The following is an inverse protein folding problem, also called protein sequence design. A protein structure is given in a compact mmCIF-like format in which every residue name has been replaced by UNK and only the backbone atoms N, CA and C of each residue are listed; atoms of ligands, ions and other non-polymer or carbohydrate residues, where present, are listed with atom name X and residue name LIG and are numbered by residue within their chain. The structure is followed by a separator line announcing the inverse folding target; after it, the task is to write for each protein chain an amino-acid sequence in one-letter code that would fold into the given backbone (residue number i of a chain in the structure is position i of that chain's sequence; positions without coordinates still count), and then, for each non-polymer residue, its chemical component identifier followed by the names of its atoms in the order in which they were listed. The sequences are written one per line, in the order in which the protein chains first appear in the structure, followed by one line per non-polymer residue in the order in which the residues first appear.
data_IF_472643625266
#
_entry.id   IF_472643625266
#
_cell.length_a   1.000
_cell.length_b   1.000
_cell.length_c   1.000
_cell.angle_alpha   90.00
_cell.angle_beta   90.00
_cell.angle_gamma   90.00
#
_symmetry.space_group_name_H-M   'P 1'
#
loop_
_entity.id
_entity.type
_entity.pdbx_description
1 polymer ?
#
# COMPACT_ATOMS: atom_id res chain seq x y z
N UNK A 1 49.40 -15.46 -63.54
CA UNK A 1 48.68 -16.50 -62.50
C UNK A 1 49.01 -16.49 -61.16
N UNK A 2 48.31 -15.74 -60.23
CA UNK A 2 46.86 -17.00 -59.76
C UNK A 2 47.34 -18.16 -58.86
N UNK A 3 47.13 -18.39 -57.71
CA UNK A 3 46.06 -18.01 -56.48
C UNK A 3 46.63 -18.62 -55.61
N UNK A 4 45.78 -17.37 -54.70
CA UNK A 4 46.05 -17.67 -52.99
C UNK A 4 45.43 -18.65 -52.75
N UNK A 5 45.70 -18.97 -51.36
CA UNK A 5 45.03 -19.37 -50.19
C UNK A 5 45.46 -19.81 -48.57
N UNK A 6 45.11 -18.49 -48.18
CA UNK A 6 45.25 -18.26 -46.79
C UNK A 6 44.43 -19.01 -45.57
N UNK A 7 45.11 -19.54 -44.64
CA UNK A 7 44.92 -20.29 -43.55
C UNK A 7 44.23 -19.48 -42.05
N UNK A 8 43.59 -18.49 -41.96
CA UNK A 8 43.10 -17.92 -40.43
C UNK A 8 42.98 -19.00 -39.54
N UNK A 9 43.77 -18.65 -38.71
CA UNK A 9 43.43 -19.27 -37.09
C UNK A 9 43.31 -18.38 -36.30
N UNK A 10 41.53 -18.19 -36.08
CA UNK A 10 41.52 -17.14 -35.03
C UNK A 10 41.43 -17.60 -33.59
N UNK A 11 42.20 -17.44 -32.83
CA UNK A 11 42.22 -17.72 -31.35
C UNK A 11 41.08 -17.29 -30.75
N UNK A 12 40.07 -17.82 -30.25
CA UNK A 12 39.29 -16.92 -29.48
C UNK A 12 39.36 -16.28 -28.20
N UNK A 13 38.93 -14.82 -28.03
CA UNK A 13 39.50 -13.68 -27.16
C UNK A 13 39.31 -14.48 -25.63
N UNK A 14 39.74 -14.39 -24.91
CA UNK A 14 39.67 -14.80 -23.53
C UNK A 14 38.79 -14.08 -22.90
N UNK A 15 37.48 -14.74 -22.21
CA UNK A 15 36.25 -13.84 -21.67
C UNK A 15 36.92 -12.86 -20.67
N UNK A 16 36.39 -11.88 -20.60
CA UNK A 16 37.22 -11.33 -19.30
C UNK A 16 36.57 -12.21 -17.68
N UNK A 17 37.26 -12.23 -16.67
CA UNK A 17 36.69 -12.72 -15.35
C UNK A 17 35.71 -12.06 -15.12
N UNK A 18 34.34 -12.78 -14.73
CA UNK A 18 33.22 -11.92 -13.92
C UNK A 18 33.63 -10.97 -12.70
N UNK A 19 33.45 -9.56 -12.95
CA UNK A 19 33.69 -8.48 -12.06
C UNK A 19 33.32 -9.16 -10.58
N UNK A 20 33.78 -9.31 -9.56
CA UNK A 20 32.71 -9.64 -8.43
C UNK A 20 32.70 -8.00 -7.82
N UNK A 21 31.37 -7.57 -8.74
CA UNK A 21 31.68 -6.15 -8.19
C UNK A 21 30.42 -5.87 -7.35
N UNK A 22 30.83 -6.40 -5.75
CA UNK A 22 29.94 -5.63 -4.71
C UNK A 22 30.54 -4.76 -3.95
N UNK A 23 30.13 -3.56 -4.97
CA UNK A 23 30.86 -2.19 -4.19
C UNK A 23 30.30 -1.73 -2.48
N UNK A 24 31.39 -2.04 -1.93
CA UNK A 24 30.83 -1.78 -0.71
C UNK A 24 30.16 -0.83 0.02
N UNK A 25 30.48 0.31 -0.99
CA UNK A 25 29.61 1.95 -1.23
C UNK A 25 27.96 1.13 -0.76
N UNK A 26 27.35 0.81 -1.78
CA UNK A 26 26.10 0.53 -1.66
C UNK A 26 25.50 -0.34 -0.48
N UNK A 27 26.40 -1.08 -0.04
CA UNK A 27 25.57 -1.86 1.49
C UNK A 27 25.60 -0.84 2.08
N UNK A 28 26.77 0.11 2.87
CA UNK A 28 27.00 0.86 3.87
C UNK A 28 25.26 2.11 3.39
N UNK A 29 24.76 2.72 2.39
CA UNK A 29 24.20 3.69 2.63
C UNK A 29 22.79 2.99 2.66
N UNK A 30 22.83 1.71 2.23
CA UNK A 30 21.36 0.76 2.73
C UNK A 30 21.18 0.68 3.78
N UNK A 31 22.68 0.52 4.97
CA UNK A 31 22.35 0.24 6.52
C UNK A 31 22.41 1.55 6.72
N UNK A 32 22.76 2.56 6.74
CA UNK A 32 22.46 3.80 7.03
C UNK A 32 21.05 3.96 7.08
N UNK A 33 20.58 3.88 6.04
CA UNK A 33 19.14 4.49 5.18
C UNK A 33 18.01 3.41 6.42
N UNK A 34 18.55 1.62 6.26
CA UNK A 34 18.08 1.26 7.39
C UNK A 34 18.18 1.97 8.99
N UNK A 35 19.22 2.42 9.30
CA UNK A 35 18.97 2.94 10.81
C UNK A 35 18.44 4.25 10.85
N UNK A 36 18.00 5.28 10.13
CA UNK A 36 17.02 6.40 9.76
C UNK A 36 15.84 5.90 9.89
N UNK A 37 15.47 5.18 9.07
CA UNK A 37 14.28 4.54 9.56
C UNK A 37 13.58 3.83 10.63
N UNK A 38 14.65 3.24 11.01
CA UNK A 38 14.30 2.82 12.68
C UNK A 38 14.16 3.27 13.50
N UNK A 39 15.14 4.67 13.34
CA UNK A 39 15.06 5.81 14.27
C UNK A 39 14.16 6.64 13.92
N UNK A 40 13.56 7.25 13.23
CA UNK A 40 12.10 7.56 13.22
C UNK A 40 10.65 6.41 13.23
N UNK A 41 10.46 5.38 13.48
CA UNK A 41 9.87 4.59 13.84
C UNK A 41 9.68 4.76 15.66
N UNK A 42 11.10 5.28 16.28
CA UNK A 42 11.28 6.04 17.89
C UNK A 42 9.98 7.38 18.11
N UNK A 43 10.01 7.79 16.70
CA UNK A 43 9.58 8.98 16.94
C UNK A 43 7.97 8.84 16.35
N UNK A 44 7.15 8.04 16.31
CA UNK A 44 5.87 7.66 15.80
C UNK A 44 4.79 8.59 16.57
N UNK A 45 5.27 8.73 17.56
CA UNK A 45 4.38 9.70 18.64
C UNK A 45 4.44 11.13 18.44
N UNK A 46 5.43 11.62 17.49
CA UNK A 46 5.33 12.67 17.45
C UNK A 46 4.86 13.13 15.96
N UNK A 47 4.71 12.29 15.73
CA UNK A 47 4.05 12.05 13.70
C UNK A 47 2.45 12.86 13.77
N UNK A 48 2.01 13.13 12.66
CA UNK A 48 0.88 13.06 12.61
C UNK A 48 0.76 11.48 11.71
N UNK A 49 -0.93 11.74 11.39
CA UNK A 49 -1.53 10.10 10.82
C UNK A 49 -1.01 9.97 9.25
N UNK A 50 -1.01 10.59 8.72
CA UNK A 50 -0.27 10.97 7.28
C UNK A 50 1.70 10.80 7.17
N UNK A 51 2.35 11.21 8.04
CA UNK A 51 3.66 11.61 8.18
C UNK A 51 3.73 9.70 8.37
N UNK A 52 2.89 9.23 9.58
CA UNK A 52 2.97 7.79 10.07
C UNK A 52 2.88 6.75 9.22
N UNK A 53 1.84 7.24 8.14
CA UNK A 53 1.04 5.73 7.53
C UNK A 53 2.36 6.28 6.02
N UNK A 54 2.81 7.08 5.61
CA UNK A 54 4.32 7.35 4.58
C UNK A 54 5.53 6.77 5.38
N UNK A 55 5.74 7.08 6.68
CA UNK A 55 6.88 6.40 6.99
C UNK A 55 6.79 4.52 7.42
N UNK A 56 5.26 4.35 7.66
CA UNK A 56 5.34 2.84 7.54
C UNK A 56 5.50 2.13 6.39
N UNK A 57 5.02 2.82 5.37
CA UNK A 57 4.59 2.55 4.05
C UNK A 57 6.17 2.30 3.35
N UNK A 58 6.68 2.70 3.78
CA UNK A 58 8.47 2.81 3.74
C UNK A 58 8.83 2.23 4.22
N UNK A 59 9.29 1.65 5.34
CA UNK A 59 9.62 0.40 5.90
C UNK A 59 9.09 -0.81 5.09
N UNK A 60 7.94 -0.63 4.69
CA UNK A 60 7.35 -1.91 4.10
C UNK A 60 7.95 -2.11 2.84
N UNK A 61 8.27 -1.11 2.38
CA UNK A 61 8.95 -1.35 0.35
C UNK A 61 9.98 -1.51 0.60
N UNK A 62 11.35 -0.67 1.76
CA UNK A 62 12.19 -1.05 2.08
C UNK A 62 12.40 -2.96 2.91
N UNK A 63 11.33 -3.34 2.99
CA UNK A 63 11.55 -4.59 3.33
C UNK A 63 12.48 -4.57 4.52
N UNK A 64 12.61 -3.99 5.52
CA UNK A 64 12.59 -3.30 6.58
C UNK A 64 12.69 -4.38 7.95
N UNK A 65 13.68 -5.24 8.21
CA UNK A 65 13.40 -5.77 9.47
C UNK A 65 12.82 -5.56 10.80
N UNK A 66 11.59 -5.47 11.26
CA UNK A 66 10.79 -4.90 12.30
C UNK A 66 10.86 -5.70 13.58
N UNK A 67 11.49 -5.73 14.62
CA UNK A 67 11.86 -6.63 15.69
C UNK A 67 10.40 -6.18 16.69
N UNK A 68 10.24 -7.05 17.34
CA UNK A 68 9.27 -6.96 18.34
C UNK A 68 9.35 -5.83 19.27
N UNK A 69 9.80 -4.52 19.26
CA UNK A 69 9.94 -3.29 19.99
C UNK A 69 9.36 -2.28 19.03
N UNK A 70 9.77 -2.97 17.70
CA UNK A 70 9.23 -1.96 16.54
C UNK A 70 7.65 -2.05 16.33
N UNK A 71 7.29 -3.00 16.63
CA UNK A 71 5.71 -3.67 16.74
C UNK A 71 5.64 -3.26 17.55
N UNK A 72 5.90 -2.77 18.59
CA UNK A 72 5.72 -2.89 20.43
C UNK A 72 5.17 -1.10 20.01
N UNK A 73 5.73 -0.23 19.60
CA UNK A 73 5.76 1.31 19.16
C UNK A 73 4.41 1.40 17.79
N UNK A 74 4.68 0.70 16.64
CA UNK A 74 3.45 0.61 16.16
C UNK A 74 2.40 0.15 16.73
N UNK A 75 2.04 -0.96 17.71
CA UNK A 75 0.61 -1.59 18.22
C UNK A 75 0.29 0.03 19.44
N UNK A 76 0.92 0.53 19.53
CA UNK A 76 1.35 1.43 21.03
C UNK A 76 0.24 3.33 20.52
N UNK A 77 1.27 3.32 19.34
CA UNK A 77 0.97 4.79 18.64
C UNK A 77 0.29 4.83 17.19
N UNK A 78 -0.45 3.98 16.37
CA UNK A 78 -0.86 3.99 15.25
C UNK A 78 -2.73 4.13 15.89
N UNK A 79 -2.88 3.43 17.06
CA UNK A 79 -4.45 4.01 17.07
C UNK A 79 -4.77 5.11 17.51
N UNK A 80 -4.26 5.83 18.46
CA UNK A 80 -3.94 7.14 18.60
C UNK A 80 -4.26 7.78 17.36
N UNK A 81 -3.47 8.00 16.44
CA UNK A 81 -3.57 8.33 14.85
C UNK A 81 -4.56 8.38 14.17
N UNK A 82 -4.99 6.89 14.25
CA UNK A 82 -6.40 6.13 13.86
C UNK A 82 -7.21 7.41 13.87
N UNK A 83 -7.63 7.39 14.90
CA UNK A 83 -8.81 8.32 15.44
C UNK A 83 -8.93 9.47 14.63
N UNK A 84 -7.74 10.12 14.00
CA UNK A 84 -7.68 11.64 13.41
C UNK A 84 -7.47 10.77 11.89
N UNK A 85 -7.12 9.71 11.51
CA UNK A 85 -7.04 9.22 9.91
C UNK A 85 -8.11 9.12 9.05
N UNK A 86 -7.86 10.02 7.91
CA UNK A 86 -8.97 9.26 6.88
C UNK A 86 -8.52 8.01 6.22
N UNK A 87 -9.18 7.36 5.61
CA UNK A 87 -9.44 6.42 5.07
C UNK A 87 -7.92 5.71 4.03
N UNK A 88 -7.04 6.58 3.25
CA UNK A 88 -5.95 6.42 3.23
C UNK A 88 -5.01 5.80 4.04
N UNK A 89 -4.61 6.47 5.13
CA UNK A 89 -3.83 6.48 6.42
C UNK A 89 -4.37 5.09 7.26
N UNK A 90 -5.34 4.78 7.16
CA UNK A 90 -6.28 3.39 7.55
C UNK A 90 -5.74 2.24 7.00
N UNK A 91 -6.10 1.86 5.80
CA UNK A 91 -5.57 1.16 4.61
C UNK A 91 -3.89 0.84 4.97
N UNK A 92 -3.35 1.81 4.71
CA UNK A 92 -1.63 2.11 5.38
C UNK A 92 -1.50 1.29 6.53
N UNK A 93 -2.16 1.65 7.51
CA UNK A 93 -2.16 0.68 8.69
C UNK A 93 -2.42 -0.48 8.67
N UNK A 94 -3.53 -0.75 8.14
CA UNK A 94 -4.05 -2.21 8.63
C UNK A 94 -3.20 -3.06 7.44
N UNK A 95 -2.69 -2.77 6.06
CA UNK A 95 -1.44 -3.35 5.49
C UNK A 95 -0.20 -3.74 6.04
N UNK A 96 0.52 -2.78 6.83
CA UNK A 96 1.65 -2.55 7.87
C UNK A 96 1.31 -3.97 8.94
N UNK A 97 0.02 -3.82 9.29
CA UNK A 97 -0.55 -5.14 10.18
C UNK A 97 -0.50 -6.26 10.15
N UNK A 98 -0.78 -6.43 8.63
CA UNK A 98 -1.30 -7.29 8.00
C UNK A 98 0.23 -8.21 7.56
N UNK A 99 1.35 -7.46 7.07
CA UNK A 99 2.93 -7.66 6.55
C UNK A 99 3.61 -7.63 7.76
N UNK A 100 3.31 -7.54 8.85
CA UNK A 100 4.14 -7.41 10.35
C UNK A 100 3.55 -8.63 11.15
N UNK A 101 2.48 -9.03 10.83
CA UNK A 101 1.41 -10.06 11.60
C UNK A 101 1.17 -9.85 13.09
N UNK A 102 0.70 -8.75 13.09
CA UNK A 102 0.25 -7.99 14.22
C UNK A 102 -0.97 -8.71 14.08
N UNK A 103 -1.25 -9.29 15.38
CA UNK A 103 -2.93 -9.39 15.57
C UNK A 103 -3.23 -9.26 16.99
N UNK A 104 -2.49 -8.15 17.35
CA UNK A 104 -3.51 -7.28 18.36
C UNK A 104 -4.71 -7.03 17.97
N UNK A 105 -5.96 -7.60 18.81
CA UNK A 105 -7.32 -7.59 18.40
C UNK A 105 -7.46 -5.74 18.88
N UNK A 106 -7.80 -5.13 19.74
CA UNK A 106 -8.07 -3.77 20.40
C UNK A 106 -7.30 -2.67 19.74
N UNK A 107 -5.80 -2.90 18.69
CA UNK A 107 -5.11 -2.08 17.45
C UNK A 107 -5.90 -2.10 16.48
N UNK A 108 -6.38 -3.51 15.86
CA UNK A 108 -7.23 -3.63 14.40
C UNK A 108 -8.69 -3.58 15.10
N UNK A 109 -9.87 -3.39 16.10
CA UNK A 109 -10.52 -2.95 16.27
C UNK A 109 -10.64 -1.42 15.93
N UNK A 110 -9.59 -0.46 16.67
CA UNK A 110 -9.36 0.87 16.43
C UNK A 110 -9.14 1.41 15.26
N UNK A 111 -8.25 0.34 14.28
CA UNK A 111 -7.83 1.19 12.88
C UNK A 111 -9.46 0.83 12.47
N UNK A 112 -9.96 -0.23 11.98
CA UNK A 112 -10.99 -0.44 11.37
C UNK A 112 -12.45 0.16 11.71
N UNK A 113 -12.43 0.62 12.87
CA UNK A 113 -13.41 1.56 13.43
C UNK A 113 -12.97 3.20 13.02
N UNK A 114 -12.06 3.26 13.09
CA UNK A 114 -11.67 4.74 12.12
C UNK A 114 -11.71 4.75 10.69
N UNK A 115 -11.36 3.61 9.95
CA UNK A 115 -11.36 3.13 8.19
C UNK A 115 -13.36 3.51 8.34
N UNK A 116 -14.12 2.90 9.17
CA UNK A 116 -15.27 2.98 9.00
C UNK A 116 -15.65 4.50 9.05
N UNK A 117 -15.35 5.27 10.20
CA UNK A 117 -15.90 6.72 10.17
C UNK A 117 -15.24 7.63 9.32
N UNK A 118 -13.91 6.65 8.52
CA UNK A 118 -13.79 7.85 7.20
C UNK A 118 -14.48 7.15 5.49
N UNK A 119 -15.47 6.33 6.00
CA UNK A 119 -16.37 5.43 4.62
C UNK A 119 -16.34 6.48 3.78
N UNK A 120 -16.70 7.42 4.04
CA UNK A 120 -17.32 8.47 2.88
C UNK A 120 -16.37 8.84 1.95
N UNK A 121 -14.48 8.60 2.81
CA UNK A 121 -14.07 8.41 1.55
C UNK A 121 -13.10 7.79 0.72
N UNK A 122 -13.58 6.40 0.79
CA UNK A 122 -13.48 5.67 0.13
C UNK A 122 -14.09 5.63 -1.41
N UNK A 123 -14.98 6.20 -1.38
CA UNK A 123 -15.81 6.34 -2.78
C UNK A 123 -15.06 7.84 -3.56
N UNK A 124 -14.59 8.66 -2.68
CA UNK A 124 -13.56 9.79 -3.66
C UNK A 124 -12.42 9.65 -3.64
N UNK A 125 -11.73 9.10 -2.80
CA UNK A 125 -10.32 8.64 -2.49
C UNK A 125 -9.67 7.22 -2.38
N UNK A 126 -10.82 6.54 -2.08
CA UNK A 126 -10.31 4.85 -2.29
C UNK A 126 -10.19 4.69 -4.06
N UNK A 127 -8.72 4.10 -3.78
CA UNK A 127 -8.98 3.08 -5.33
C UNK A 127 -9.60 1.73 -5.03
N UNK A 128 -9.67 0.85 -6.31
CA UNK A 128 -10.06 -0.50 -6.22
C UNK A 128 -8.89 -1.65 -5.28
N UNK A 129 -7.47 -0.95 -5.79
CA UNK A 129 -6.70 -1.59 -5.26
C UNK A 129 -6.46 -1.70 -3.93
N UNK A 130 -6.70 -0.52 -3.48
CA UNK A 130 -6.68 -0.08 -1.79
C UNK A 130 -7.53 -0.98 -0.59
N UNK A 131 -8.65 -0.78 -1.34
CA UNK A 131 -10.34 -1.59 -0.90
C UNK A 131 -10.05 -3.31 -0.98
N UNK A 132 -9.11 -3.87 -1.74
CA UNK A 132 -8.68 -5.06 -1.94
C UNK A 132 -7.46 -5.33 -0.67
N UNK A 133 -6.54 -4.59 -0.59
CA UNK A 133 -5.35 -4.39 0.11
C UNK A 133 -6.20 -4.69 1.64
N UNK A 134 -6.90 -3.11 1.70
CA UNK A 134 -7.62 -3.79 3.28
C UNK A 134 -8.39 -5.23 3.18
N UNK A 135 -9.12 -5.71 2.90
CA UNK A 135 -10.00 -6.47 2.73
C UNK A 135 -8.87 -8.23 2.72
N UNK A 136 -7.87 -8.28 2.05
CA UNK A 136 -6.60 -9.28 2.08
C UNK A 136 -5.99 -9.06 3.26
N UNK A 137 -5.66 -8.16 3.83
CA UNK A 137 -4.76 -7.39 5.28
C UNK A 137 -5.81 -8.06 6.38
N UNK A 138 -7.04 -7.85 5.87
CA UNK A 138 -8.14 -8.53 7.04
C UNK A 138 -8.12 -9.95 6.86
N UNK A 139 -7.78 -10.76 6.14
CA UNK A 139 -8.44 -12.06 5.99
C UNK A 139 -7.02 -12.76 6.50
N UNK A 140 -5.72 -11.98 5.98
CA UNK A 140 -4.27 -12.24 6.41
C UNK A 140 -4.27 -12.48 7.69
N UNK A 141 -4.83 -11.39 8.36
CA UNK A 141 -5.13 -11.15 10.00
C UNK A 141 -6.15 -12.32 10.98
N UNK A 142 -7.15 -12.68 10.04
CA UNK A 142 -8.16 -13.56 10.67
C UNK A 142 -9.02 -12.92 11.58
N UNK A 143 -9.17 -11.60 10.90
CA UNK A 143 -10.15 -10.28 11.34
C UNK A 143 -11.36 -10.01 10.77
N UNK A 144 -12.83 -10.08 11.40
CA UNK A 144 -13.73 -9.54 10.85
C UNK A 144 -13.90 -8.35 11.72
N UNK A 145 -13.97 -7.40 11.17
CA UNK A 145 -15.37 -6.19 11.57
C UNK A 145 -16.65 -6.11 11.14
N UNK A 146 -17.33 -6.17 11.92
CA UNK A 146 -18.92 -6.42 11.45
C UNK A 146 -19.66 -5.13 10.70
N UNK A 147 -18.57 -4.11 10.97
CA UNK A 147 -19.50 -2.59 9.98
C UNK A 147 -18.55 -2.21 9.04
N UNK A 148 -16.97 -2.35 9.19
CA UNK A 148 -16.27 -2.44 8.07
C UNK A 148 -15.78 -2.79 6.87
N UNK A 149 -15.87 -4.32 6.96
CA UNK A 149 -15.78 -5.42 6.16
C UNK A 149 -16.83 -4.91 5.07
N UNK A 150 -18.31 -5.46 5.89
CA UNK A 150 -19.12 -5.40 4.65
C UNK A 150 -19.35 -3.81 3.68
N UNK A 151 -18.92 -2.85 4.54
CA UNK A 151 -18.57 -1.69 3.80
C UNK A 151 -17.54 -1.27 2.68
N UNK A 152 -16.38 -2.32 2.67
CA UNK A 152 -15.18 -2.27 1.83
C UNK A 152 -15.54 -3.43 0.88
N UNK A 153 -16.41 -4.02 0.66
CA UNK A 153 -17.18 -5.19 0.16
C UNK A 153 -18.26 -5.02 -0.62
N UNK A 154 -18.88 -3.55 -0.33
CA UNK A 154 -19.99 -2.95 -1.00
C UNK A 154 -18.98 -2.19 -1.96
N UNK A 155 -17.99 -1.47 -1.25
CA UNK A 155 -17.20 -0.33 -2.78
C UNK A 155 -16.28 -1.21 -3.64
N UNK A 156 -15.63 -2.58 -3.43
CA UNK A 156 -15.13 -3.59 -3.87
C UNK A 156 -16.47 -3.90 -5.25
N UNK A 157 -17.50 -4.33 -4.97
CA UNK A 157 -18.54 -4.50 -5.87
C UNK A 157 -18.90 -3.04 -7.00
N UNK A 158 -19.28 -1.88 -6.67
CA UNK A 158 -18.86 -0.70 -7.24
C UNK A 158 -18.15 -0.45 -8.21
N UNK A 159 -16.60 -0.79 -7.59
CA UNK A 159 -15.53 -1.02 -8.77
C UNK A 159 -15.60 -1.84 -9.61
N UNK A 160 -15.83 -3.23 -9.27
CA UNK A 160 -16.26 -4.34 -10.44
C UNK A 160 -17.65 -3.92 -11.11
N UNK A 161 -18.49 -3.14 -10.83
CA UNK A 161 -19.22 -2.93 -11.88
C UNK A 161 -18.83 -1.55 -13.03
N UNK A 162 -17.92 -1.63 -12.86
CA UNK A 162 -17.56 0.00 -13.49
C UNK A 162 -17.61 1.20 -12.98
N UNK A 163 -17.77 1.06 -11.93
CA UNK A 163 -18.28 2.33 -11.33
C UNK A 163 -17.91 3.27 -10.49
N UNK A 164 -16.55 2.90 -10.92
CA UNK A 164 -15.09 3.73 -10.91
C UNK A 164 -15.04 5.45 -11.14
N UNK A 165 -16.14 6.02 -10.44
CA UNK A 165 -15.65 8.06 -10.58
C UNK A 165 -16.43 8.36 -11.35
N UNK A 166 -17.74 9.49 -11.42
CA UNK A 166 -17.93 10.22 -11.87
C UNK A 166 -19.08 10.66 -12.67
N UNK A 167 -19.86 9.83 -12.32
CA UNK A 167 -21.05 10.26 -13.21
C UNK A 167 -22.35 10.62 -11.73
N UNK A 168 -22.29 11.88 -11.47
CA UNK A 168 -23.40 12.81 -11.19
C UNK A 168 -24.04 13.75 -12.80
N UNK A 169 -24.55 12.24 -13.61
CA UNK A 169 -24.97 12.81 -14.96
C UNK A 169 -25.86 13.14 -15.17
N UNK A 170 -26.44 14.14 -14.95
CA UNK A 170 -27.56 14.96 -15.11
C UNK A 170 -29.29 14.14 -15.11
N UNK A 171 -29.64 14.53 -14.24
CA UNK A 171 -31.41 14.54 -13.71
C UNK A 171 -32.10 14.91 -15.35
N UNK A 172 -32.01 13.64 -16.20
CA UNK A 172 -33.04 13.66 -17.07
C UNK A 172 -34.02 13.75 -17.11
N UNK A 173 -34.68 15.32 -17.35
CA UNK A 173 -35.78 15.69 -17.51
C UNK A 173 -36.40 14.61 -18.99
N UNK A 174 -36.96 13.94 -18.88
CA UNK A 174 -37.36 13.31 -19.66
C UNK A 174 -38.93 13.42 -19.86
N UNK A 175 -39.55 13.80 -19.75
CA UNK A 175 -40.87 13.67 -20.86
C UNK A 175 -42.32 13.81 -19.98
N UNK A 176 -43.29 14.81 -20.05
CA UNK A 176 -44.43 14.54 -20.28
C UNK A 176 -44.67 15.68 -21.23
N UNK A 177 -44.50 15.06 -22.05
CA UNK A 177 -45.53 16.51 -23.52
C UNK A 177 -46.83 15.93 -23.08
N UNK A 178 -47.76 16.52 -22.24
CA UNK A 178 -48.99 16.67 -22.56
C UNK A 178 -49.85 16.93 -23.79
N UNK A 179 -50.21 15.81 -24.47
CA UNK A 179 -51.26 15.99 -25.36
C UNK A 179 -52.02 16.12 -24.72
N UNK A 180 -52.96 17.30 -24.79
CA UNK A 180 -54.32 17.31 -24.96
C UNK A 180 -54.96 18.67 -25.91
N UNK A 181 -55.60 18.64 -27.35
CA UNK A 181 -56.71 17.89 -27.10
C UNK A 181 -57.67 18.24 -26.50
N UNK A 182 -58.47 19.15 -27.15
CA UNK A 182 -59.73 19.98 -27.32
C UNK A 182 -59.55 21.53 -27.17
#
# INVERSE_FOLDING_TARGET
SSSSSSSSSSTPSPHPPPHPNTSPTADLADDVRIQILKASLRDLGQMNSAEAALLLSTCLRAKLPLDDDDKALIVRFIPLLAHQSGFVQCAAFLTTAAKLKIQNQDFLKTICAAGYAARTEIATRGTSEMVGDCLFALGKLDYFHPEFVPELMHHAREFAAGGGGGESGERGERGERGERGE
#
